data_IF_318786028731
#
_entry.id   IF_318786028731
#
_cell.length_a   1.000
_cell.length_b   1.000
_cell.length_c   1.000
_cell.angle_alpha   90.00
_cell.angle_beta   90.00
_cell.angle_gamma   90.00
#
_symmetry.space_group_name_H-M   'P 1'
#
loop_
_entity.id
_entity.type
_entity.pdbx_description
1 polymer ?
#
# COMPACT_ATOMS: atom_id res chain seq x y z
N UNK A 1 -14.87 -22.94 -5.17
CA UNK A 1 -14.10 -21.72 -4.55
C UNK A 1 -14.61 -21.58 -3.24
N UNK A 2 -13.70 -21.68 -2.81
CA UNK A 2 -14.15 -20.76 -1.21
C UNK A 2 -13.99 -19.33 -1.65
N UNK A 3 -15.43 -18.99 -1.21
CA UNK A 3 -15.42 -17.52 -1.24
C UNK A 3 -14.63 -16.91 -0.93
N UNK A 4 -14.42 -15.51 -1.45
CA UNK A 4 -12.99 -14.47 -1.01
C UNK A 4 -12.84 -14.04 0.57
N UNK A 5 -15.04 -14.16 0.95
CA UNK A 5 -14.96 -13.08 2.27
C UNK A 5 -15.74 -14.46 3.01
N UNK A 6 -16.38 -14.68 3.98
CA UNK A 6 -16.51 -15.62 4.80
C UNK A 6 -17.35 -15.12 6.58
N UNK A 7 -18.62 -14.94 6.56
CA UNK A 7 -19.52 -14.24 7.40
C UNK A 7 -18.95 -14.79 8.80
N UNK A 8 -19.05 -14.03 9.73
CA UNK A 8 -18.53 -14.22 11.22
C UNK A 8 -19.04 -15.34 11.84
N UNK A 9 -20.09 -15.97 11.39
CA UNK A 9 -20.69 -17.14 11.86
C UNK A 9 -20.24 -18.39 11.50
N UNK A 10 -18.69 -18.29 10.81
CA UNK A 10 -18.09 -19.37 10.41
C UNK A 10 -17.05 -19.15 11.11
N UNK A 11 -16.17 -18.14 12.30
CA UNK A 11 -15.16 -18.40 12.94
C UNK A 11 -14.73 -19.21 13.96
N UNK A 12 -15.81 -20.28 14.40
CA UNK A 12 -15.96 -21.84 15.30
C UNK A 12 -15.42 -22.28 14.24
N UNK A 13 -14.93 -22.14 13.17
CA UNK A 13 -14.29 -23.15 12.02
C UNK A 13 -13.01 -23.58 12.20
N UNK A 14 -12.20 -22.47 12.30
CA UNK A 14 -10.88 -22.01 12.68
C UNK A 14 -10.47 -22.49 14.30
N UNK A 15 -9.46 -23.24 14.31
CA UNK A 15 -8.74 -23.45 15.57
C UNK A 15 -8.28 -22.38 16.03
N UNK A 16 -8.40 -21.19 16.21
CA UNK A 16 -7.81 -20.24 16.75
C UNK A 16 -6.40 -20.09 17.96
N UNK A 17 -6.80 -20.71 18.83
CA UNK A 17 -5.94 -21.26 20.50
C UNK A 17 -4.76 -22.21 19.61
N UNK A 18 -4.85 -22.96 18.34
CA UNK A 18 -3.33 -23.16 17.34
C UNK A 18 -2.75 -21.91 16.71
N UNK A 19 -3.14 -21.05 16.40
CA UNK A 19 -2.89 -19.83 15.57
C UNK A 19 -1.91 -19.19 16.41
N UNK A 20 -0.31 -18.79 16.08
CA UNK A 20 -0.17 -17.04 16.70
C UNK A 20 -0.31 -16.23 15.65
N UNK A 21 0.14 -15.09 16.58
CA UNK A 21 -0.33 -13.40 16.65
C UNK A 21 1.01 -12.59 16.70
N UNK A 22 0.77 -11.47 16.88
CA UNK A 22 1.77 -10.63 17.19
C UNK A 22 2.47 -11.03 19.34
N UNK A 23 1.10 -11.51 19.93
CA UNK A 23 1.72 -11.76 21.19
C UNK A 23 1.44 -12.90 21.73
N UNK A 24 1.03 -14.19 20.88
CA UNK A 24 0.63 -15.28 21.42
C UNK A 24 -0.52 -16.05 20.56
N UNK A 25 -0.85 -16.37 21.14
CA UNK A 25 -2.52 -17.47 20.84
C UNK A 25 -3.26 -16.42 20.25
N UNK A 26 -4.23 -16.84 18.96
CA UNK A 26 -4.86 -16.18 18.53
C UNK A 26 -6.10 -16.37 18.77
N UNK A 27 -6.93 -16.79 20.60
CA UNK A 27 -7.97 -17.23 20.55
C UNK A 27 -9.04 -15.85 21.51
N UNK A 28 -7.96 -14.69 21.38
CA UNK A 28 -9.14 -13.56 21.15
C UNK A 28 -9.67 -12.72 19.93
N UNK A 29 -9.01 -13.34 18.71
CA UNK A 29 -9.38 -12.66 17.75
C UNK A 29 -10.64 -12.35 17.14
N UNK A 30 -11.79 -13.70 17.57
CA UNK A 30 -13.25 -13.48 17.46
C UNK A 30 -13.97 -13.04 18.11
N UNK A 31 -13.56 -12.44 19.35
CA UNK A 31 -14.18 -11.57 19.73
C UNK A 31 -13.91 -9.92 19.57
N UNK A 32 -12.59 -9.78 19.05
CA UNK A 32 -12.21 -8.53 18.41
C UNK A 32 -13.14 -8.87 17.54
N UNK A 33 -13.34 -9.36 16.08
CA UNK A 33 -13.65 -9.47 14.94
C UNK A 33 -15.27 -9.25 15.11
N UNK A 34 -15.91 -9.75 16.05
CA UNK A 34 -17.44 -9.41 16.88
C UNK A 34 -17.56 -7.90 16.95
N UNK A 35 -16.26 -7.39 18.08
CA UNK A 35 -16.77 -5.99 18.49
C UNK A 35 -15.87 -4.71 17.10
N UNK A 36 -15.78 -5.32 16.25
CA UNK A 36 -15.49 -4.43 14.57
C UNK A 36 -17.12 -4.33 14.08
N UNK A 37 -17.46 -5.58 14.27
CA UNK A 37 -19.07 -5.75 13.56
C UNK A 37 -19.88 -4.88 14.37
N UNK A 38 -19.58 -4.75 15.44
CA UNK A 38 -20.70 -3.73 16.29
C UNK A 38 -20.04 -2.75 16.43
N UNK A 39 -19.07 -1.99 15.56
CA UNK A 39 -18.76 -0.41 15.09
C UNK A 39 -18.01 -0.05 16.43
N UNK A 40 -17.09 -1.20 16.92
CA UNK A 40 -15.99 -0.70 17.90
C UNK A 40 -14.93 -0.21 17.19
N UNK A 41 -14.71 1.01 17.56
CA UNK A 41 -13.41 2.09 16.97
C UNK A 41 -12.41 1.78 17.80
N UNK A 42 -12.11 1.07 18.71
CA UNK A 42 -10.73 0.43 19.42
C UNK A 42 -10.62 -0.88 18.77
N UNK A 43 -11.81 -1.61 18.90
CA UNK A 43 -11.22 -3.09 18.47
C UNK A 43 -10.41 -3.14 16.91
N UNK A 44 -10.41 -2.22 16.34
CA UNK A 44 -9.79 -1.98 14.89
C UNK A 44 -8.63 -2.06 14.87
N UNK A 45 -7.79 -1.13 16.04
CA UNK A 45 -6.52 -0.90 16.45
C UNK A 45 -5.70 -2.16 17.04
N UNK A 46 -6.67 -2.49 18.11
CA UNK A 46 -5.97 -3.52 18.85
C UNK A 46 -5.88 -4.97 18.02
N UNK A 47 -7.02 -5.08 16.56
CA UNK A 47 -6.46 -6.21 15.56
C UNK A 47 -5.62 -5.86 15.15
N UNK A 48 -5.51 -4.50 14.67
CA UNK A 48 -4.07 -4.21 13.98
C UNK A 48 -3.18 -4.72 14.65
N UNK A 49 -2.90 -4.57 15.85
CA UNK A 49 -1.45 -4.68 15.99
C UNK A 49 -1.09 -6.50 16.26
N UNK A 50 -2.36 -6.95 16.75
CA UNK A 50 -1.99 -8.46 17.47
C UNK A 50 -2.14 -9.19 15.85
N UNK A 51 -2.28 -8.88 14.70
CA UNK A 51 -2.53 -9.57 13.47
C UNK A 51 -1.43 -8.85 12.31
N UNK A 52 -1.06 -7.77 12.67
CA UNK A 52 0.01 -7.01 11.80
C UNK A 52 0.50 -6.32 12.68
N UNK A 53 1.81 -6.36 13.20
CA UNK A 53 2.71 -5.56 13.90
C UNK A 53 4.29 -5.18 13.48
N UNK A 54 4.20 -3.71 12.93
CA UNK A 54 5.37 -3.72 12.69
C UNK A 54 5.93 -3.78 11.38
N UNK A 55 5.41 -4.11 10.43
CA UNK A 55 6.05 -4.73 9.10
C UNK A 55 5.50 -6.56 9.43
N UNK A 56 5.20 -6.81 10.36
CA UNK A 56 5.31 -8.45 10.38
C UNK A 56 3.89 -9.00 10.13
N UNK A 57 3.86 -10.02 9.04
CA UNK A 57 2.60 -10.83 9.00
C UNK A 57 2.83 -11.98 9.76
N UNK A 58 2.01 -12.54 10.81
CA UNK A 58 1.48 -13.88 11.33
C UNK A 58 0.77 -14.60 10.76
N UNK A 59 0.88 -15.89 11.79
CA UNK A 59 -0.14 -16.99 11.32
C UNK A 59 -1.47 -16.50 11.48
N UNK A 60 -2.22 -16.40 12.00
CA UNK A 60 -3.62 -15.63 12.56
C UNK A 60 -4.05 -14.86 11.37
N UNK A 61 -3.46 -13.94 10.95
CA UNK A 61 -3.29 -12.77 9.83
C UNK A 61 -4.06 -13.41 8.54
N UNK A 62 -3.46 -14.73 7.87
CA UNK A 62 -4.21 -15.19 6.83
C UNK A 62 -5.61 -15.34 7.35
N UNK A 63 -5.79 -16.34 8.02
CA UNK A 63 -7.56 -16.60 8.85
C UNK A 63 -8.44 -15.64 8.82
N UNK A 64 -8.20 -14.73 9.11
CA UNK A 64 -8.61 -13.18 9.65
C UNK A 64 -8.61 -12.54 8.68
N UNK A 65 -8.50 -12.70 7.49
CA UNK A 65 -8.50 -12.07 5.88
C UNK A 65 -9.84 -12.09 5.51
N UNK A 66 -9.95 -13.55 5.22
CA UNK A 66 -11.68 -13.56 4.95
C UNK A 66 -12.50 -13.10 5.56
N UNK A 67 -12.65 -13.11 6.85
CA UNK A 67 -13.75 -12.53 7.67
C UNK A 67 -13.75 -10.91 7.91
N UNK A 68 -12.50 -9.75 7.34
CA UNK A 68 -12.76 -8.66 7.72
C UNK A 68 -12.94 -8.27 6.21
N UNK A 69 -12.58 -9.46 5.10
CA UNK A 69 -13.45 -8.77 3.79
C UNK A 69 -14.63 -8.87 4.00
N UNK A 70 -15.50 -9.78 4.98
CA UNK A 70 -16.62 -9.47 5.51
C UNK A 70 -17.33 -8.22 6.08
N UNK A 71 -16.40 -7.57 6.31
CA UNK A 71 -16.64 -6.29 7.39
C UNK A 71 -16.73 -4.94 6.98
N UNK A 72 -15.70 -5.04 5.15
CA UNK A 72 -15.90 -3.74 4.90
C UNK A 72 -16.36 -3.50 4.72
N UNK A 73 -17.81 -3.51 4.36
CA UNK A 73 -19.44 -2.64 4.36
C UNK A 73 -19.10 -1.95 2.64
N UNK A 74 -19.31 -0.47 3.15
CA UNK A 74 -19.70 0.51 1.97
C UNK A 74 -18.28 1.11 2.47
N UNK A 75 -17.19 0.97 2.94
CA UNK A 75 -15.77 1.29 2.86
C UNK A 75 -15.60 1.47 4.04
N UNK A 76 -14.99 0.78 4.67
CA UNK A 76 -13.81 1.57 5.45
C UNK A 76 -12.71 1.96 5.14
N UNK A 77 -12.00 3.16 5.05
CA UNK A 77 -10.84 3.45 4.94
C UNK A 77 -9.58 3.03 6.12
N UNK A 78 -9.68 2.96 7.26
CA UNK A 78 -9.21 2.27 8.34
C UNK A 78 -8.99 0.69 8.19
N UNK A 79 -9.75 -0.28 7.76
CA UNK A 79 -9.46 -1.24 7.34
C UNK A 79 -8.88 -1.86 5.87
N UNK A 80 -9.36 -1.09 5.07
CA UNK A 80 -8.22 -1.13 3.64
C UNK A 80 -7.34 -0.12 4.29
N UNK A 81 -6.88 0.04 4.69
CA UNK A 81 -5.17 0.55 5.27
C UNK A 81 -4.82 -0.91 6.20
N UNK A 82 -5.36 -1.38 6.93
CA UNK A 82 -4.67 -2.61 7.41
C UNK A 82 -4.71 -3.91 6.16
N UNK A 83 -5.83 -3.86 5.62
CA UNK A 83 -5.33 -4.99 3.81
C UNK A 83 -4.24 -4.62 3.59
N UNK A 84 -4.22 -3.42 3.09
CA UNK A 84 -2.83 -2.82 2.39
C UNK A 84 -1.60 -3.06 3.31
N UNK A 85 -1.21 -2.55 4.60
CA UNK A 85 -0.32 -3.36 5.18
C UNK A 85 -0.16 -4.70 5.12
N UNK A 86 -1.27 -5.41 5.57
CA UNK A 86 -1.10 -6.64 5.51
C UNK A 86 -1.11 -7.82 4.33
N UNK A 87 -1.26 -6.87 2.71
CA UNK A 87 -0.48 -7.37 1.95
C UNK A 87 0.69 -6.90 1.40
N UNK A 88 1.60 -5.92 2.31
CA UNK A 88 2.00 -5.34 1.93
C UNK A 88 3.82 -6.26 3.03
N UNK A 89 2.90 -6.64 4.24
CA UNK A 89 3.87 -7.09 5.42
C UNK A 89 5.35 -8.55 4.64
N UNK A 90 5.70 -8.48 5.93
CA UNK A 90 7.00 -9.21 5.82
C UNK A 90 6.67 -10.01 6.78
N UNK A 91 7.95 -11.18 6.80
CA UNK A 91 8.13 -12.73 7.71
C UNK A 91 9.06 -11.16 8.72
N UNK A 92 8.70 -11.93 10.03
CA UNK A 92 9.36 -11.56 10.94
C UNK A 92 10.84 -11.47 10.97
N UNK A 93 11.65 -12.43 10.31
CA UNK A 93 13.04 -12.56 10.27
C UNK A 93 13.26 -11.45 9.51
N UNK A 94 12.59 -11.26 8.54
CA UNK A 94 13.11 -10.14 6.98
C UNK A 94 13.10 -9.11 7.95
N UNK A 95 11.47 -8.59 9.16
CA UNK A 95 11.66 -6.70 9.74
C UNK A 95 12.84 -7.19 10.54
N UNK A 96 12.53 -8.20 11.19
CA UNK A 96 13.45 -7.90 12.30
C UNK A 96 15.48 -7.86 12.14
N UNK A 97 15.62 -8.16 11.15
CA UNK A 97 17.38 -8.45 10.78
C UNK A 97 17.60 -8.86 11.66
N UNK A 98 17.40 -10.43 11.77
CA UNK A 98 18.13 -11.24 13.06
C UNK A 98 19.23 -11.50 12.67
N UNK A 99 20.31 -11.02 12.54
CA UNK A 99 21.90 -11.51 12.23
C UNK A 99 22.00 -12.71 13.17
N UNK A 100 21.29 -13.98 13.26
CA UNK A 100 21.73 -14.97 13.61
C UNK A 100 23.19 -15.54 12.84
N UNK A 101 23.71 -16.54 13.79
CA UNK A 101 25.15 -17.02 13.39
C UNK A 101 24.55 -17.80 11.73
N UNK A 102 25.67 -17.73 10.93
CA UNK A 102 25.44 -18.68 9.89
C UNK A 102 25.49 -20.34 10.00
N UNK A 103 26.17 -20.64 11.31
CA UNK A 103 25.46 -21.92 11.44
C UNK A 103 24.29 -22.51 11.89
N UNK A 104 23.48 -21.59 12.47
CA UNK A 104 21.89 -21.48 13.21
C UNK A 104 21.04 -21.19 11.61
N UNK A 105 21.48 -20.23 10.89
CA UNK A 105 20.80 -19.86 9.81
C UNK A 105 20.79 -21.12 8.76
N UNK A 106 21.21 -22.41 9.30
CA UNK A 106 21.26 -23.15 8.04
C UNK A 106 20.88 -24.42 8.81
N UNK A 107 20.20 -24.83 10.07
CA UNK A 107 20.09 -25.31 10.88
C UNK A 107 18.55 -25.18 10.12
N UNK A 108 18.03 -27.26 9.55
CA UNK A 108 16.88 -27.50 9.84
C UNK A 108 16.07 -26.94 10.41
N UNK A 109 15.93 -26.89 11.22
CA UNK A 109 14.36 -25.90 12.43
C UNK A 109 14.54 -24.39 12.35
N UNK A 110 15.63 -24.05 11.70
CA UNK A 110 15.44 -22.50 12.01
C UNK A 110 14.87 -21.96 10.34
N UNK A 111 15.33 -22.82 9.20
CA UNK A 111 14.81 -23.09 7.54
C UNK A 111 13.18 -22.94 7.80
N UNK A 112 12.96 -24.02 8.38
CA UNK A 112 12.01 -24.73 8.60
C UNK A 112 10.45 -23.16 9.25
N UNK A 113 11.13 -22.64 10.00
CA UNK A 113 10.49 -21.45 10.37
C UNK A 113 10.43 -20.05 9.65
N UNK A 114 11.39 -20.15 8.86
CA UNK A 114 11.34 -19.24 8.03
C UNK A 114 10.45 -19.52 7.10
N UNK A 115 10.63 -20.94 6.37
CA UNK A 115 9.15 -21.54 5.58
C UNK A 115 8.20 -21.29 6.19
N UNK A 116 7.86 -21.24 7.17
CA UNK A 116 6.52 -21.30 8.25
C UNK A 116 5.92 -20.05 7.82
N UNK A 117 6.90 -18.69 7.83
CA UNK A 117 6.66 -17.42 7.76
C UNK A 117 5.90 -16.50 6.86
N UNK A 118 7.50 -17.18 5.75
CA UNK A 118 7.31 -16.86 4.44
C UNK A 118 5.87 -17.60 3.61
N UNK A 119 5.55 -18.79 4.09
CA UNK A 119 4.13 -19.01 3.53
C UNK A 119 3.05 -18.05 4.31
N UNK A 120 3.14 -17.74 5.47
CA UNK A 120 2.03 -16.79 6.01
C UNK A 120 2.02 -15.79 5.03
N UNK A 121 2.87 -14.75 4.82
CA UNK A 121 3.01 -14.01 4.06
C UNK A 121 2.42 -13.80 2.59
N UNK A 122 3.09 -15.19 1.83
CA UNK A 122 1.96 -15.63 0.58
C UNK A 122 0.73 -16.13 0.56
N UNK A 123 0.19 -16.58 1.94
CA UNK A 123 -0.86 -16.97 2.06
C UNK A 123 -1.52 -15.83 2.01
N UNK A 124 -1.42 -14.62 3.30
CA UNK A 124 -2.27 -13.58 3.57
C UNK A 124 -2.17 -12.74 2.05
N UNK A 125 -1.63 -12.39 1.21
CA UNK A 125 -1.28 -11.53 -0.04
C UNK A 125 -2.63 -12.26 -0.78
N UNK A 126 -2.33 -13.45 -0.75
CA UNK A 126 -3.18 -14.20 -1.17
C UNK A 126 -4.53 -14.10 -1.45
N UNK A 127 -5.35 -14.09 -0.08
CA UNK A 127 -6.28 -14.04 0.69
C UNK A 127 -6.39 -12.39 0.26
N UNK A 128 -5.83 -11.32 0.37
CA UNK A 128 -6.07 -10.11 0.21
C UNK A 128 -6.45 -9.72 -0.96
N UNK A 129 -5.46 -10.70 -1.90
CA UNK A 129 -5.86 -10.21 -3.66
C UNK A 129 -7.16 -10.81 -4.38
N UNK A 130 -7.78 -12.36 -3.33
CA UNK A 130 -9.43 -12.57 -3.74
C UNK A 130 -9.77 -11.77 -3.63
N UNK A 131 -9.96 -11.01 -2.66
CA UNK A 131 -11.17 -9.73 -2.04
C UNK A 131 -10.60 -8.61 -3.02
N UNK A 132 -10.64 -8.60 -4.20
CA UNK A 132 -10.26 -7.59 -5.54
C UNK A 132 -11.79 -6.86 -6.03
N UNK A 133 -12.48 -7.76 -6.64
CA UNK A 133 -13.38 -7.40 -6.69
C UNK A 133 -14.53 -6.92 -5.57
N UNK A 134 -14.51 -7.16 -4.31
CA UNK A 134 -15.03 -6.41 -3.11
C UNK A 134 -14.39 -4.93 -2.76
N UNK A 135 -13.11 -4.34 -2.90
CA UNK A 135 -12.74 -3.31 -2.75
C UNK A 135 -13.03 -2.37 -4.41
N UNK A 136 -12.95 -2.93 -5.45
CA UNK A 136 -13.37 -2.47 -6.88
C UNK A 136 -14.38 -1.60 -6.96
N UNK A 137 -15.49 -1.39 -6.25
CA UNK A 137 -16.83 -0.52 -5.91
C UNK A 137 -16.19 0.28 -4.84
N UNK A 138 -15.52 0.51 -4.03
CA UNK A 138 -14.82 1.61 -3.00
C UNK A 138 -14.37 2.43 -3.91
N UNK A 139 -13.94 2.32 -4.76
CA UNK A 139 -12.89 3.32 -6.26
C UNK A 139 -14.14 4.12 -6.38
N UNK A 140 -15.51 4.28 -5.91
CA UNK A 140 -16.36 4.86 -6.15
C UNK A 140 -17.01 5.34 -5.29
N UNK A 141 -16.47 5.51 -4.05
CA UNK A 141 -17.43 5.52 -2.59
C UNK A 141 -17.34 7.39 -2.40
N UNK A 142 -18.39 7.16 -1.56
CA UNK A 142 -18.71 8.54 -1.22
C UNK A 142 -17.61 9.10 -0.61
N UNK A 143 -16.90 8.77 0.25
CA UNK A 143 -16.11 9.47 0.82
C UNK A 143 -14.50 9.54 0.42
N UNK A 144 -14.19 10.86 -0.19
CA UNK A 144 -12.89 10.70 -0.75
C UNK A 144 -11.71 9.44 -0.07
N UNK A 145 -11.41 9.69 0.97
CA UNK A 145 -10.38 9.11 1.62
C UNK A 145 -10.07 7.61 1.29
N UNK A 146 -11.70 7.24 1.41
CA UNK A 146 -12.03 5.64 1.08
C UNK A 146 -11.54 5.31 -0.47
N UNK A 147 -12.41 6.31 -1.77
CA UNK A 147 -11.67 5.74 -2.62
C UNK A 147 -9.98 5.70 -3.29
N UNK A 148 -9.04 6.95 -2.12
CA UNK A 148 -7.64 6.74 -2.59
C UNK A 148 -7.26 5.85 -2.22
N UNK A 149 -7.80 5.52 -0.68
CA UNK A 149 -6.84 3.72 -0.04
C UNK A 149 -7.55 2.75 -0.61
N UNK A 150 -8.56 2.95 -1.27
CA UNK A 150 -9.01 1.66 -2.20
C UNK A 150 -7.99 1.56 -3.31
N UNK A 151 -7.56 2.84 -4.37
CA UNK A 151 -6.59 3.14 -5.00
C UNK A 151 -5.16 2.51 -4.61
N UNK A 152 -5.08 2.75 -3.38
CA UNK A 152 -3.45 2.14 -2.95
C UNK A 152 -3.50 0.62 -2.35
N UNK A 153 -4.31 0.31 -1.97
CA UNK A 153 -4.43 -1.21 -2.03
C UNK A 153 -4.24 -1.92 -2.96
N UNK A 154 -5.20 -1.29 -4.37
CA UNK A 154 -4.75 -1.96 -5.67
C UNK A 154 -3.23 -1.73 -6.13
N UNK A 155 -2.52 -0.61 -5.29
CA UNK A 155 -1.31 -0.49 -5.94
C UNK A 155 -0.44 -1.39 -5.19
N UNK A 156 -0.74 -1.97 -3.93
CA UNK A 156 0.21 -2.99 -3.21
C UNK A 156 0.07 -4.08 -3.97
N UNK A 157 -1.41 -4.48 -4.44
CA UNK A 157 -1.77 -5.33 -5.47
C UNK A 157 -0.79 -5.68 -6.88
N UNK A 158 -0.62 -4.80 -7.23
CA UNK A 158 -0.02 -4.52 -8.59
C UNK A 158 0.02 -5.19 -9.78
N UNK A 159 0.92 -5.66 -10.45
CA UNK A 159 1.03 -6.57 -11.31
C UNK A 159 0.32 -8.23 -10.89
N UNK A 160 0.22 -8.32 -9.45
CA UNK A 160 -0.85 -9.67 -9.66
C UNK A 160 -2.38 -9.29 -9.28
N UNK A 161 -2.83 -8.38 -9.97
CA UNK A 161 -4.21 -7.68 -9.79
C UNK A 161 -4.28 -6.70 -11.74
N UNK A 162 -3.79 -7.04 -12.51
CA UNK A 162 -3.37 -6.15 -13.40
C UNK A 162 -4.28 -5.32 -14.02
N UNK A 163 -5.95 -6.14 -14.23
CA UNK A 163 -7.26 -5.23 -14.67
C UNK A 163 -7.39 -3.73 -13.62
N UNK A 164 -6.50 -4.10 -12.81
CA UNK A 164 -7.01 -2.75 -11.86
C UNK A 164 -6.19 -1.21 -12.57
N UNK A 165 -5.29 -1.61 -13.70
CA UNK A 165 -5.14 -0.26 -14.26
C UNK A 165 -6.04 0.30 -14.65
N UNK A 166 -6.82 -0.28 -15.22
CA UNK A 166 -8.06 0.51 -16.25
C UNK A 166 -9.18 1.32 -14.92
N UNK A 167 -9.37 0.09 -13.75
CA UNK A 167 -9.85 0.99 -12.93
C UNK A 167 -9.53 2.63 -12.31
N UNK A 168 -8.11 2.16 -12.28
CA UNK A 168 -7.76 3.65 -11.87
C UNK A 168 -7.52 4.64 -12.82
N UNK A 169 -7.03 4.22 -14.02
CA UNK A 169 -6.98 4.99 -14.72
C UNK A 169 -8.38 5.79 -15.01
N UNK A 170 -9.63 5.10 -14.76
CA UNK A 170 -10.97 5.58 -15.41
C UNK A 170 -11.45 6.41 -14.53
N UNK A 171 -10.54 6.76 -12.96
CA UNK A 171 -10.85 8.23 -12.09
C UNK A 171 -10.15 9.13 -11.99
N UNK A 172 -9.40 8.98 -13.32
CA UNK A 172 -8.38 10.38 -12.90
C UNK A 172 -8.61 11.67 -13.06
N UNK A 173 -10.19 11.60 -13.53
CA UNK A 173 -10.90 13.10 -13.19
C UNK A 173 -11.71 13.02 -12.43
N UNK A 174 -11.86 12.39 -10.72
CA UNK A 174 -12.37 12.67 -9.66
C UNK A 174 -12.48 14.11 -9.10
N UNK A 175 -13.71 14.56 -8.60
CA UNK A 175 -14.02 15.65 -8.32
C UNK A 175 -12.72 16.11 -7.32
N UNK A 176 -12.25 14.89 -6.32
CA UNK A 176 -11.71 15.22 -5.06
C UNK A 176 -10.81 15.46 -5.30
N UNK A 177 -9.18 16.44 -5.10
CA UNK A 177 -8.15 15.88 -5.46
C UNK A 177 -7.28 15.00 -4.87
N UNK A 178 -7.38 14.57 -3.72
CA UNK A 178 -6.71 13.48 -2.65
C UNK A 178 -7.03 12.17 -3.72
N UNK A 179 -8.35 12.23 -4.17
CA UNK A 179 -8.71 10.64 -4.24
C UNK A 179 -8.07 10.97 -6.29
N UNK A 180 -7.91 11.62 -7.23
CA UNK A 180 -6.92 11.97 -8.29
C UNK A 180 -5.98 11.51 -7.78
N UNK A 181 -4.92 12.41 -7.04
CA UNK A 181 -3.68 12.17 -6.98
C UNK A 181 -3.18 10.58 -6.45
N UNK A 182 -4.63 9.81 -5.44
CA UNK A 182 -3.81 8.52 -4.98
C UNK A 182 -4.36 7.42 -6.33
N UNK A 183 -4.75 7.69 -7.16
CA UNK A 183 -5.35 6.69 -8.81
C UNK A 183 -3.78 7.28 -9.46
N UNK A 184 -3.11 8.67 -9.60
CA UNK A 184 -2.16 8.75 -10.48
C UNK A 184 -1.20 8.07 -10.09
N UNK A 185 -1.25 8.00 -8.53
CA UNK A 185 0.35 7.23 -7.59
C UNK A 185 0.27 5.52 -7.98
N UNK A 186 -1.09 5.35 -7.79
CA UNK A 186 -1.56 3.98 -7.89
C UNK A 186 -0.95 3.48 -9.00
N UNK A 187 -0.88 4.26 -10.28
CA UNK A 187 -0.65 3.40 -11.53
C UNK A 187 0.63 3.44 -11.74
N UNK A 188 1.83 4.23 -10.73
CA UNK A 188 3.01 3.40 -11.53
C UNK A 188 3.40 2.29 -10.68
N UNK A 189 2.62 1.37 -10.16
CA UNK A 189 2.51 -0.16 -10.23
C UNK A 189 2.32 -0.75 -11.56
N UNK A 190 1.63 -0.21 -12.21
CA UNK A 190 1.01 -1.00 -13.10
C UNK A 190 1.84 -0.50 -14.94
N UNK A 191 1.88 -1.25 -15.81
CA UNK A 191 2.56 -1.44 -17.48
C UNK A 191 1.81 -0.11 -17.43
N UNK A 192 2.24 1.14 -18.77
CA UNK A 192 1.92 2.39 -19.23
C UNK A 192 0.64 1.86 -20.15
N UNK A 193 -0.33 2.55 -20.14
CA UNK A 193 -1.54 2.50 -21.26
C UNK A 193 -1.52 3.66 -21.67
N UNK A 194 -1.36 4.15 -23.27
CA UNK A 194 -1.83 4.67 -23.89
C UNK A 194 -2.55 6.34 -23.14
N UNK A 195 -3.78 5.52 -23.68
CA UNK A 195 -5.02 6.43 -22.30
C UNK A 195 -4.71 7.11 -20.81
N UNK A 196 -3.69 6.11 -20.08
CA UNK A 196 -3.50 6.93 -18.41
C UNK A 196 -2.30 7.61 -18.92
N UNK A 197 -1.79 7.22 -19.78
CA UNK A 197 -0.15 8.22 -19.91
C UNK A 197 -0.94 9.80 -20.47
N UNK A 198 -2.09 9.90 -21.26
CA UNK A 198 -2.53 11.26 -21.75
C UNK A 198 -3.37 11.59 -20.80
N UNK A 199 -4.14 11.28 -19.95
CA UNK A 199 -4.90 12.18 -18.58
C UNK A 199 -4.10 12.24 -17.30
N UNK A 200 -2.75 11.51 -17.22
CA UNK A 200 -1.65 12.00 -16.17
C UNK A 200 -1.50 12.87 -16.75
N UNK A 201 -0.90 13.22 -18.39
CA UNK A 201 -0.35 14.12 -18.77
C UNK A 201 -0.89 15.83 -18.64
N UNK A 202 -2.22 15.34 -18.98
CA UNK A 202 -3.79 16.48 -18.64
C UNK A 202 -3.41 17.24 -17.15
N UNK A 203 -2.86 15.95 -16.24
CA UNK A 203 -2.99 16.07 -15.14
C UNK A 203 -1.72 17.36 -14.64
N UNK A 204 -0.44 17.38 -15.11
CA UNK A 204 0.46 18.23 -14.89
C UNK A 204 -0.06 19.35 -14.60
N UNK A 205 -1.17 19.82 -15.51
CA UNK A 205 -2.03 21.38 -15.04
C UNK A 205 -3.14 21.39 -14.08
N UNK A 206 -3.33 20.42 -13.53
CA UNK A 206 -4.61 20.45 -12.52
C UNK A 206 -4.34 21.40 -11.50
N UNK A 207 -5.72 22.10 -10.93
CA UNK A 207 -5.34 23.17 -9.98
C UNK A 207 -4.68 23.04 -8.94
N UNK A 208 -4.70 21.65 -8.30
CA UNK A 208 -3.87 21.12 -7.24
C UNK A 208 -2.42 20.83 -7.11
N UNK A 209 -1.80 21.28 -6.48
CA UNK A 209 -0.38 20.42 -6.36
C UNK A 209 -0.28 19.15 -6.45
N UNK A 210 -1.42 18.58 -5.54
CA UNK A 210 -0.90 16.91 -4.95
C UNK A 210 -1.25 16.09 -6.31
N UNK A 211 -2.21 16.35 -6.97
CA UNK A 211 -2.59 15.75 -8.24
C UNK A 211 -1.24 15.84 -9.67
N UNK A 212 -0.87 16.94 -9.50
CA UNK A 212 0.67 17.61 -10.45
C UNK A 212 1.61 16.49 -10.10
N UNK A 213 1.95 16.81 -8.50
CA UNK A 213 2.63 16.13 -8.76
C UNK A 213 3.09 14.70 -8.31
N UNK A 214 2.15 13.98 -8.17
CA UNK A 214 1.78 12.78 -8.32
C UNK A 214 1.62 11.80 -9.51
N UNK A 215 0.96 12.75 -10.80
CA UNK A 215 1.71 12.39 -12.17
C UNK A 215 2.90 12.55 -12.71
N UNK A 216 3.11 13.54 -12.30
CA UNK A 216 4.61 13.92 -12.95
C UNK A 216 5.40 12.65 -11.98
N UNK A 217 5.53 11.97 -11.15
CA UNK A 217 6.43 11.14 -10.42
C UNK A 217 5.81 9.53 -11.04
N UNK A 218 4.41 9.84 -11.96
CA UNK A 218 4.22 8.35 -12.21
C UNK A 218 4.75 8.30 -13.65
N UNK A 219 4.69 9.39 -14.57
CA UNK A 219 5.16 9.71 -15.75
C UNK A 219 6.97 9.54 -15.27
N UNK A 220 7.55 9.96 -14.75
CA UNK A 220 8.47 10.08 -14.90
C UNK A 220 9.33 8.32 -14.58
N UNK A 221 8.76 7.88 -13.76
CA UNK A 221 8.64 6.13 -13.17
C UNK A 221 8.65 5.38 -14.77
N UNK A 222 7.21 6.03 -15.41
CA UNK A 222 6.84 5.07 -16.52
C UNK A 222 8.13 5.58 -17.93
N UNK A 223 8.52 6.58 -18.12
CA UNK A 223 9.08 7.55 -19.09
C UNK A 223 10.57 7.71 -18.84
N UNK A 224 10.78 7.68 -18.03
CA UNK A 224 12.09 8.09 -17.51
C UNK A 224 12.64 9.75 -17.88
N UNK A 225 13.88 9.16 -18.45
CA UNK A 225 14.73 10.75 -19.47
C UNK A 225 13.35 11.07 -20.62
N UNK A 226 12.85 10.01 -21.07
CA UNK A 226 11.37 10.38 -21.80
C UNK A 226 10.32 11.28 -21.80
N UNK A 227 10.17 11.69 -20.33
CA UNK A 227 8.75 12.24 -18.96
C UNK A 227 8.94 13.57 -19.69
N UNK A 228 9.87 14.52 -20.41
CA UNK A 228 9.96 15.55 -21.16
C UNK A 228 10.32 16.65 -19.67
N UNK A 229 10.43 17.92 -20.48
CA UNK A 229 11.15 19.19 -19.41
C UNK A 229 10.42 19.10 -18.49
N UNK A 230 8.68 19.26 -18.76
CA UNK A 230 7.84 19.97 -17.76
C UNK A 230 7.74 18.94 -16.44
N UNK A 231 7.78 17.61 -16.53
CA UNK A 231 7.83 16.80 -15.58
C UNK A 231 8.79 16.65 -14.64
N UNK A 232 10.13 17.30 -15.22
CA UNK A 232 11.72 17.31 -15.35
C UNK A 232 11.45 18.42 -13.79
N UNK A 233 10.71 19.80 -14.56
CA UNK A 233 11.23 21.25 -14.09
C UNK A 233 10.09 21.12 -12.34
N UNK A 234 8.69 20.19 -13.06
CA UNK A 234 7.72 20.15 -11.82
C UNK A 234 8.61 19.38 -10.53
N UNK A 235 9.38 18.26 -10.63
CA UNK A 235 9.80 17.10 -9.73
C UNK A 235 11.12 17.95 -9.01
N UNK A 236 12.00 19.05 -9.63
CA UNK A 236 13.08 19.78 -9.34
C UNK A 236 12.40 20.94 -8.35
N UNK A 237 11.18 21.52 -8.62
CA UNK A 237 10.63 22.38 -7.67
C UNK A 237 9.81 21.95 -6.69
N UNK A 238 9.18 20.41 -6.68
CA UNK A 238 8.98 19.50 -5.51
C UNK A 238 10.46 19.18 -4.62
N UNK A 239 11.34 18.89 -5.30
CA UNK A 239 12.43 18.96 -4.68
C UNK A 239 12.72 19.67 -3.72
N UNK A 240 12.81 21.04 -4.20
CA UNK A 240 13.15 22.16 -3.51
C UNK A 240 11.89 22.72 -2.18
N UNK A 241 10.60 22.38 -2.22
CA UNK A 241 9.65 22.48 -1.60
C UNK A 241 9.95 21.97 -0.03
N UNK A 242 9.95 23.01 1.39
CA UNK A 242 10.38 22.70 2.62
C UNK A 242 8.58 22.09 3.11
N UNK A 243 7.71 22.27 2.28
CA UNK A 243 6.21 21.82 2.77
C UNK A 243 5.48 20.38 1.89
N UNK A 244 6.73 19.92 1.32
CA UNK A 244 6.42 18.42 0.71
C UNK A 244 6.09 17.51 1.12
N UNK A 245 6.24 17.64 2.48
CA UNK A 245 6.03 16.75 3.31
C UNK A 245 4.31 16.67 3.87
N UNK A 246 3.78 18.10 4.00
CA UNK A 246 2.57 18.17 4.09
C UNK A 246 1.74 18.03 3.29
N UNK A 247 2.20 18.10 1.76
CA UNK A 247 1.84 17.61 0.72
C UNK A 247 1.66 16.61 0.64
N UNK A 248 2.31 15.58 1.34
CA UNK A 248 2.22 14.02 0.77
C UNK A 248 1.55 13.71 2.03
N UNK A 249 1.35 14.41 3.12
CA UNK A 249 0.23 13.95 4.57
C UNK A 249 -1.07 13.77 4.00
N UNK A 250 -1.55 14.81 3.32
CA UNK A 250 -3.04 14.60 2.40
C UNK A 250 -3.21 13.07 2.07
N UNK A 251 -2.48 12.49 1.59
CA UNK A 251 -2.61 10.88 0.93
C UNK A 251 -3.23 9.85 2.10
N UNK A 252 -4.20 9.37 2.17
CA UNK A 252 -4.85 8.64 2.92
C UNK A 252 -3.78 7.50 3.83
N UNK A 253 -2.38 6.94 3.31
CA UNK A 253 -2.15 6.02 3.74
C UNK A 253 -0.81 6.53 4.00
N UNK A 254 -0.27 7.83 4.18
CA UNK A 254 0.62 8.64 4.69
C UNK A 254 0.83 7.95 6.30
N UNK A 255 1.23 6.85 6.80
CA UNK A 255 2.24 6.60 8.70
C UNK A 255 2.68 7.33 8.60
N UNK A 256 3.76 8.21 7.94
CA UNK A 256 4.83 8.85 8.06
C UNK A 256 6.42 7.95 8.44
N UNK A 257 6.24 7.60 7.10
CA UNK A 257 7.29 6.52 6.56
C UNK A 257 8.04 7.86 5.62
N UNK A 258 9.18 7.31 5.39
CA UNK A 258 9.67 8.33 4.39
C UNK A 258 9.50 7.53 2.67
N UNK A 259 8.52 7.48 2.42
CA UNK A 259 7.97 7.61 1.30
C UNK A 259 7.87 8.35 0.33
N UNK A 260 7.68 10.07 0.55
CA UNK A 260 8.03 11.19 0.10
C UNK A 260 9.39 11.30 -0.75
N UNK A 261 10.51 10.89 0.05
CA UNK A 261 11.41 11.17 -0.53
C UNK A 261 12.28 10.07 -1.36
N UNK A 262 11.75 8.87 -1.02
CA UNK A 262 12.16 7.38 -1.64
C UNK A 262 11.77 7.75 -3.28
N UNK A 263 10.32 7.93 -3.23
CA UNK A 263 9.90 7.95 -4.52
C UNK A 263 10.13 9.12 -5.38
N UNK A 264 10.46 10.23 -5.43
CA UNK A 264 11.12 11.74 -5.42
C UNK A 264 12.80 10.95 -5.81
N UNK A 265 13.01 10.53 -5.28
CA UNK A 265 15.03 9.80 -5.04
C UNK A 265 14.82 8.66 -6.44
N UNK A 266 13.76 7.96 -6.36
CA UNK A 266 13.25 7.22 -7.73
C UNK A 266 13.50 7.92 -8.99
N UNK A 267 12.37 8.75 -8.94
CA UNK A 267 12.29 9.48 -10.02
C UNK A 267 13.51 10.02 -10.50
N UNK A 268 13.98 10.70 -9.40
CA UNK A 268 15.89 11.95 -9.86
C UNK A 268 16.17 10.86 -10.73
N UNK A 269 16.18 9.52 -10.05
CA UNK A 269 17.42 8.70 -10.56
C UNK A 269 16.97 8.35 -12.22
N UNK A 270 15.37 8.11 -12.17
CA UNK A 270 15.26 7.76 -13.91
C UNK A 270 15.42 8.80 -14.87
N UNK A 271 15.09 10.30 -14.20
CA UNK A 271 15.71 11.14 -14.84
C UNK A 271 17.18 11.92 -14.81
N UNK A 272 18.12 11.35 -14.10
CA UNK A 272 19.25 11.76 -14.45
C UNK A 272 20.42 11.94 -15.46
N UNK A 273 19.57 11.11 -16.68
CA UNK A 273 20.22 11.80 -18.04
C UNK A 273 19.90 12.75 -18.44
N UNK A 274 19.24 13.97 -18.07
CA UNK A 274 18.77 15.48 -18.37
C UNK A 274 20.50 16.02 -17.52
N UNK A 275 21.29 16.01 -16.88
CA UNK A 275 22.11 16.79 -17.00
C UNK A 275 22.35 17.80 -15.63
N UNK A 276 21.41 18.63 -16.08
CA UNK A 276 21.24 19.74 -15.02
C UNK A 276 20.70 19.07 -13.35
N UNK A 277 19.93 17.74 -13.50
CA UNK A 277 19.13 17.26 -12.39
C UNK A 277 20.08 16.66 -11.37
N UNK A 278 20.93 15.93 -11.61
CA UNK A 278 22.29 15.48 -10.98
C UNK A 278 23.28 16.31 -9.65
N UNK A 279 23.19 17.37 -10.69
CA UNK A 279 23.81 18.48 -9.83
C UNK A 279 23.16 19.07 -8.30
N UNK A 280 21.22 19.77 -9.16
CA UNK A 280 20.68 19.91 -8.11
C UNK A 280 20.25 18.58 -7.15
N UNK A 281 20.41 17.42 -6.85
CA UNK A 281 20.22 16.88 -6.47
C UNK A 281 21.02 16.58 -5.15
N UNK A 282 22.39 15.88 -5.57
CA UNK A 282 23.69 16.78 -5.19
C UNK A 282 23.67 17.24 -4.78
N UNK A 283 23.84 19.07 -4.69
CA UNK A 283 23.58 19.77 -3.78
C UNK A 283 23.10 20.16 -2.61
N UNK A 284 21.37 19.15 -2.49
CA UNK A 284 20.83 18.59 -1.49
C UNK A 284 21.29 17.80 -0.69
N UNK A 285 21.30 16.86 -0.89
CA UNK A 285 21.66 15.52 -0.19
C UNK A 285 22.57 15.90 0.72
N UNK A 286 23.95 16.74 0.04
CA UNK A 286 25.02 17.22 1.12
C UNK A 286 24.85 18.26 1.75
N UNK A 287 23.41 18.85 2.08
CA UNK A 287 23.36 19.72 3.27
C UNK A 287 22.12 19.27 4.26
N UNK A 288 21.84 18.34 3.85
CA UNK A 288 21.02 17.38 4.86
C UNK A 288 21.63 16.06 5.64
N UNK A 289 22.97 16.08 5.22
CA UNK A 289 23.52 15.16 5.49
C UNK A 289 24.32 15.65 6.61
#
# INVERSE_FOLDING_TARGET
>A
MNAASRPLSELDQVDWASLQHAYGEADDVPEQLHKIAAGDVGALSDLYSNLWHQGTVYQATSYAVPFLLGLLGAGNSELLNWLACAARGASYHDVHQIYDDPAQVQAPEYQAVIADELHWVRVTRAAVLAGADIYRPLLLAVDPGTRGMAAYLFSVLGRDCPQAAGWLAGGLGDPDSVARASRAWALAEFEPESAACLSLQSMLSDPQELPRLTAALTLAHWQGAQAGALVTEWLLSALADPDLGELFGQLPWDSGEPMPQEALAAAARSLEQSGLFASAFLARYERTS
#
